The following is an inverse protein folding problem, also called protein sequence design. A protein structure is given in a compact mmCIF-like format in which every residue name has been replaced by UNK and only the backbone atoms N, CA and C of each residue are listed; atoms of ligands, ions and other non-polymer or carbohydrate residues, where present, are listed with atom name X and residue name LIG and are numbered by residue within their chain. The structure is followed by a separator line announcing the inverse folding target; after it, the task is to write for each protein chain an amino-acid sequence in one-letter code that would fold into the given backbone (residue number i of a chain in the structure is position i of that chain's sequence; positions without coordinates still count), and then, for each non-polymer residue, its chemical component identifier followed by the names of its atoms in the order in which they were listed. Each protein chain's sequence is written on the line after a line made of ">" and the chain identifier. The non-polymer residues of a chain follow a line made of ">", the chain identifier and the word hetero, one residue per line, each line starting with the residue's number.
data_IF_573026860006
#
_entry.id   IF_573026860006
#
_cell.length_a   1.000
_cell.length_b   1.000
_cell.length_c   1.000
_cell.angle_alpha   90.00
_cell.angle_beta   90.00
_cell.angle_gamma   90.00
#
_symmetry.space_group_name_H-M   'P 1'
#
loop_
_entity.id
_entity.type
_entity.pdbx_description
1 polymer ?
#
# COMPACT_ATOMS: atom_id res chain seq x y z
N UNK A 1 17.01 25.30 18.38
CA UNK A 1 16.62 24.73 17.60
C UNK A 1 15.35 24.58 17.60
N UNK A 2 14.40 25.16 16.60
CA UNK A 2 12.96 25.16 16.56
C UNK A 2 12.15 23.65 16.97
N UNK A 3 10.99 23.83 17.46
CA UNK A 3 10.17 22.56 18.12
C UNK A 3 9.74 21.61 17.05
N UNK A 4 8.86 22.99 15.83
CA UNK A 4 8.44 22.41 14.84
C UNK A 4 9.53 21.49 13.22
N UNK A 5 10.61 22.33 13.77
CA UNK A 5 11.48 21.31 12.95
C UNK A 5 12.02 20.31 13.40
N UNK A 6 12.00 19.80 14.63
CA UNK A 6 12.77 18.67 15.48
C UNK A 6 11.54 17.88 15.00
N UNK A 7 10.35 18.06 15.09
CA UNK A 7 8.98 17.49 14.64
C UNK A 7 8.72 16.86 12.98
N UNK A 8 9.24 17.79 12.39
CA UNK A 8 9.12 17.67 10.91
C UNK A 8 10.59 16.49 10.58
N UNK A 9 11.89 16.50 11.04
CA UNK A 9 12.65 15.87 10.97
C UNK A 9 12.45 13.97 11.93
N UNK A 10 11.95 14.19 13.24
CA UNK A 10 11.66 13.13 13.57
C UNK A 10 10.15 12.62 12.44
N UNK A 11 9.10 13.21 11.94
CA UNK A 11 8.36 12.66 11.40
C UNK A 11 8.87 12.07 9.70
N UNK A 12 9.87 12.78 9.14
CA UNK A 12 10.62 12.03 8.04
C UNK A 12 11.67 10.84 8.62
N UNK A 13 12.04 10.59 9.52
CA UNK A 13 13.01 9.45 10.02
C UNK A 13 11.67 7.79 10.43
N UNK A 14 10.57 8.55 10.83
CA UNK A 14 9.68 7.47 10.84
C UNK A 14 8.65 6.83 9.91
N UNK A 15 8.89 7.40 8.63
CA UNK A 15 8.74 6.71 7.39
C UNK A 15 9.42 5.35 6.84
N UNK A 16 10.80 5.24 7.35
CA UNK A 16 11.16 3.83 7.33
C UNK A 16 10.03 2.31 8.15
N UNK A 17 9.63 3.38 8.69
CA UNK A 17 8.66 2.22 9.52
C UNK A 17 7.49 2.16 8.87
N UNK A 18 7.05 3.22 8.26
CA UNK A 18 5.58 3.44 8.31
C UNK A 18 5.00 2.99 6.46
N UNK A 19 6.00 3.83 5.76
CA UNK A 19 5.97 3.38 4.25
C UNK A 19 6.73 2.42 3.79
N UNK A 20 6.60 0.62 4.61
CA UNK A 20 7.33 0.00 4.12
C UNK A 20 6.87 -0.61 2.29
N UNK A 21 7.57 -1.02 1.97
CA UNK A 21 7.85 -1.80 0.45
C UNK A 21 7.75 -2.43 0.42
N UNK A 22 6.19 -3.53 -0.37
CA UNK A 22 6.07 -4.52 -0.26
C UNK A 22 6.29 -5.31 -1.59
N UNK A 23 7.06 -6.55 -1.78
CA UNK A 23 7.65 -6.93 -3.04
C UNK A 23 6.42 -6.95 -3.93
N UNK A 24 6.74 -7.24 -5.14
CA UNK A 24 6.01 -7.76 -6.34
C UNK A 24 5.41 -9.03 -6.25
N UNK A 25 5.98 -9.98 -5.58
CA UNK A 25 5.87 -11.57 -5.12
C UNK A 25 4.85 -11.54 -5.14
N UNK A 26 3.92 -10.83 -4.16
CA UNK A 26 2.14 -10.64 -3.75
C UNK A 26 1.73 -10.67 -4.83
N UNK A 27 2.27 -10.36 -6.23
CA UNK A 27 0.99 -10.62 -7.26
C UNK A 27 1.08 -12.26 -7.39
N UNK A 28 1.17 -13.29 -7.24
CA UNK A 28 1.35 -14.82 -7.52
C UNK A 28 0.53 -15.23 -6.64
N UNK A 29 0.18 -14.85 -5.48
CA UNK A 29 -1.11 -15.82 -4.56
C UNK A 29 -2.32 -15.84 -5.36
N UNK A 30 -2.82 -15.36 -5.81
CA UNK A 30 -3.81 -15.63 -6.61
C UNK A 30 -3.74 -16.45 -7.54
N UNK A 31 -2.21 -17.14 -7.99
CA UNK A 31 -2.38 -18.15 -8.69
C UNK A 31 -2.26 -19.17 -8.19
N UNK A 32 -1.44 -19.35 -6.71
CA UNK A 32 -1.50 -20.22 -6.23
C UNK A 32 -2.37 -21.65 -6.13
N UNK A 33 -4.25 -21.34 -5.84
CA UNK A 33 -5.18 -22.20 -6.14
C UNK A 33 -5.22 -22.93 -6.87
N UNK A 34 -5.13 -21.99 -8.56
CA UNK A 34 -4.94 -22.80 -9.82
C UNK A 34 -3.61 -23.72 -10.13
N UNK A 35 -2.51 -23.40 -9.71
CA UNK A 35 -1.51 -24.20 -9.62
C UNK A 35 -1.22 -25.47 -8.95
N UNK A 36 -2.11 -25.67 -8.13
CA UNK A 36 -2.16 -26.56 -6.91
C UNK A 36 -3.42 -27.51 -7.31
N UNK A 37 -3.95 -26.80 -7.92
CA UNK A 37 -5.68 -27.33 -8.99
C UNK A 37 -5.05 -28.30 -9.98
N UNK A 38 -4.21 -27.55 -10.67
CA UNK A 38 -3.68 -28.62 -11.86
C UNK A 38 -2.31 -29.39 -11.63
N UNK A 39 -1.72 -29.37 -10.28
CA UNK A 39 -0.69 -30.60 -10.05
C UNK A 39 -1.48 -31.37 -9.53
N UNK A 40 -2.97 -31.56 -8.53
CA UNK A 40 -3.87 -32.24 -8.47
C UNK A 40 -4.55 -33.19 -9.38
N UNK A 41 -4.90 -32.27 -10.60
CA UNK A 41 -5.32 -32.97 -12.04
C UNK A 41 -4.26 -33.82 -12.09
N UNK A 42 -3.11 -33.53 -12.26
CA UNK A 42 -1.93 -34.05 -13.21
C UNK A 42 -1.78 -35.21 -12.54
N UNK A 43 -1.73 -34.97 -10.96
CA UNK A 43 -1.61 -36.63 -10.26
C UNK A 43 -2.39 -37.82 -10.60
N UNK A 44 -3.64 -37.28 -10.67
CA UNK A 44 -4.76 -37.67 -10.77
C UNK A 44 -4.54 -38.19 -11.96
N UNK A 45 -4.71 -37.83 -13.51
CA UNK A 45 -4.41 -38.13 -14.39
C UNK A 45 -3.00 -39.43 -14.60
N UNK A 46 -1.94 -39.36 -14.31
CA UNK A 46 -1.36 -40.05 -13.81
C UNK A 46 -0.93 -41.07 -13.33
N UNK A 47 -1.97 -41.31 -12.45
CA UNK A 47 -2.37 -42.32 -11.80
C UNK A 47 -3.40 -43.12 -12.58
N UNK A 48 -4.01 -42.60 -13.44
CA UNK A 48 -5.43 -43.04 -13.84
C UNK A 48 -4.35 -43.98 -15.24
N UNK A 49 -3.57 -42.83 -16.15
CA UNK A 49 -2.93 -43.91 -16.86
C UNK A 49 -1.82 -44.90 -16.78
N UNK A 50 -1.21 -44.90 -15.39
CA UNK A 50 -0.80 -46.33 -14.68
C UNK A 50 -1.54 -46.83 -14.22
N UNK A 51 -2.89 -47.39 -14.48
CA UNK A 51 -3.31 -48.77 -14.38
C UNK A 51 -3.04 -49.48 -15.73
N UNK A 52 -3.25 -50.84 -15.68
CA UNK A 52 -2.63 -51.77 -16.37
C UNK A 52 -4.07 -52.12 -17.16
N UNK A 53 -4.09 -51.84 -18.83
CA UNK A 53 -5.00 -52.38 -19.10
C UNK A 53 -5.09 -53.53 -19.57
N UNK A 54 -5.62 -54.67 -18.88
CA UNK A 54 -5.71 -56.05 -19.13
C UNK A 54 -6.74 -56.45 -19.69
N UNK A 55 -6.87 -56.98 -21.09
CA UNK A 55 -8.03 -57.52 -22.49
C UNK A 55 -8.33 -58.47 -22.02
N UNK A 56 -7.63 -59.23 -20.61
CA UNK A 56 -8.47 -60.79 -19.95
C UNK A 56 -9.43 -60.94 -19.45
N UNK A 57 -10.91 -61.58 -19.37
CA UNK A 57 -11.58 -61.18 -18.04
C UNK A 57 -11.68 -62.33 -16.92
N UNK A 58 -10.28 -61.52 -16.28
CA UNK A 58 -9.93 -62.38 -14.96
C UNK A 58 -10.65 -61.35 -13.83
N UNK A 59 -10.89 -61.98 -12.55
CA UNK A 59 -11.45 -60.86 -11.32
C UNK A 59 -10.92 -59.90 -11.08
N UNK A 60 -10.63 -59.14 -12.13
CA UNK A 60 -9.68 -57.83 -11.46
C UNK A 60 -10.23 -56.76 -11.09
N UNK A 61 -11.24 -56.50 -10.43
CA UNK A 61 -11.96 -55.33 -10.13
C UNK A 61 -11.44 -55.14 -8.85
N UNK A 62 -10.66 -55.70 -7.84
CA UNK A 62 -9.84 -55.35 -6.75
C UNK A 62 -8.75 -54.66 -6.42
N UNK A 63 -7.86 -55.09 -7.73
CA UNK A 63 -6.23 -54.99 -8.10
C UNK A 63 -6.43 -53.05 -8.61
N UNK A 64 -7.52 -52.85 -9.81
CA UNK A 64 -7.54 -51.51 -10.26
C UNK A 64 -8.21 -50.18 -9.18
N UNK A 65 -8.86 -50.70 -8.06
CA UNK A 65 -9.80 -49.48 -7.16
C UNK A 65 -8.18 -49.19 -6.29
N UNK A 66 -7.53 -49.90 -5.94
CA UNK A 66 -6.99 -49.85 -4.62
C UNK A 66 -6.06 -48.38 -5.16
N UNK A 67 -5.19 -48.46 -6.55
CA UNK A 67 -4.48 -46.69 -6.57
C UNK A 67 -5.08 -45.65 -6.97
N UNK A 68 -6.22 -45.93 -7.54
CA UNK A 68 -7.37 -44.96 -7.52
C UNK A 68 -7.63 -43.94 -6.51
N UNK A 69 -7.97 -44.85 -5.51
CA UNK A 69 -8.59 -44.28 -4.50
C UNK A 69 -7.45 -43.61 -3.45
N UNK A 70 -6.16 -44.31 -3.56
CA UNK A 70 -4.88 -43.69 -3.01
C UNK A 70 -4.80 -42.51 -3.79
N UNK A 71 -4.81 -42.19 -5.26
CA UNK A 71 -4.52 -41.09 -5.92
C UNK A 71 -5.77 -40.03 -5.55
N UNK A 72 -7.04 -40.61 -4.97
CA UNK A 72 -7.99 -39.47 -4.89
C UNK A 72 -8.13 -38.80 -3.51
N UNK A 73 -7.91 -39.44 -2.48
CA UNK A 73 -6.95 -39.42 -1.30
C UNK A 73 -5.66 -38.22 -1.03
N UNK A 74 -4.63 -38.68 -1.77
CA UNK A 74 -3.56 -37.77 -2.13
C UNK A 74 -3.91 -36.65 -2.59
N UNK A 75 -4.78 -36.27 -4.28
CA UNK A 75 -5.28 -34.88 -4.26
C UNK A 75 -6.41 -34.32 -4.00
N UNK A 76 -7.04 -35.40 -3.07
CA UNK A 76 -8.29 -34.18 -1.84
C UNK A 76 -7.17 -33.63 -0.53
N UNK A 77 -5.70 -34.14 -0.12
CA UNK A 77 -4.85 -34.03 1.06
C UNK A 77 -4.58 -32.60 0.45
N UNK A 78 -3.46 -32.77 -0.58
CA UNK A 78 -2.99 -31.77 -1.41
C UNK A 78 -3.71 -30.82 -1.82
N UNK A 79 -4.72 -30.92 -1.88
CA UNK A 79 -5.90 -29.78 -2.22
C UNK A 79 -5.81 -29.17 -0.88
N UNK A 80 -6.57 -29.19 0.17
CA UNK A 80 -6.88 -28.62 1.23
C UNK A 80 -5.71 -28.10 2.08
N UNK A 81 -4.55 -28.82 2.06
CA UNK A 81 -3.08 -28.24 2.02
C UNK A 81 -2.92 -26.63 1.50
N UNK A 82 -3.22 -26.92 0.58
CA UNK A 82 -3.42 -25.88 -1.36
C UNK A 82 -4.00 -24.67 -0.90
N UNK A 83 -5.09 -25.27 -0.57
CA UNK A 83 -6.05 -23.93 0.46
C UNK A 83 -5.71 -23.59 1.60
N UNK A 84 -5.27 -24.11 2.25
CA UNK A 84 -5.10 -23.45 4.18
C UNK A 84 -3.49 -22.89 3.73
N UNK A 85 -3.10 -23.05 2.89
CA UNK A 85 -1.33 -22.04 2.72
C UNK A 85 -2.02 -20.81 2.43
N UNK A 86 -3.03 -20.95 0.79
CA UNK A 86 -3.25 -20.17 0.04
C UNK A 86 -4.15 -18.89 1.29
N UNK A 87 -5.26 -19.50 1.95
CA UNK A 87 -5.67 -18.61 3.20
C UNK A 87 -5.34 -18.26 4.06
N UNK A 88 -3.90 -18.71 4.34
CA UNK A 88 -2.60 -18.01 5.77
C UNK A 88 -2.24 -16.41 4.40
N UNK A 89 -1.62 -17.26 3.15
CA UNK A 89 -0.77 -16.03 2.49
C UNK A 89 -2.06 -14.87 2.03
N UNK A 90 -3.45 -14.71 1.84
CA UNK A 90 -3.98 -13.99 1.77
C UNK A 90 -4.09 -13.12 3.03
N UNK A 91 -4.70 -13.82 4.13
CA UNK A 91 -4.79 -13.16 5.71
C UNK A 91 -3.64 -12.17 5.61
N UNK A 92 -2.26 -12.41 5.39
CA UNK A 92 -1.17 -12.09 5.82
C UNK A 92 -0.86 -11.44 5.00
N UNK A 93 -1.45 -11.29 3.29
CA UNK A 93 -1.14 -10.35 2.73
C UNK A 93 -2.32 -9.08 2.45
N UNK A 94 -4.04 -8.92 3.22
CA UNK A 94 -4.66 -8.22 3.53
C UNK A 94 -3.95 -7.41 4.95
N UNK A 95 -3.52 -8.29 5.79
CA UNK A 95 -2.93 -7.53 7.03
C UNK A 95 -1.67 -6.68 6.48
N UNK A 96 -1.32 -6.95 6.39
CA UNK A 96 -0.16 -5.88 5.56
C UNK A 96 -0.26 -4.60 4.57
N UNK A 97 -1.35 -4.93 3.87
CA UNK A 97 -2.07 -3.73 2.60
C UNK A 97 -2.29 -3.02 3.46
N UNK A 98 -3.65 -3.18 4.50
CA UNK A 98 -3.99 -2.29 5.48
C UNK A 98 -3.46 -2.05 6.16
N UNK A 99 -2.55 -2.66 7.17
CA UNK A 99 -1.42 -1.74 8.33
C UNK A 99 -0.27 -0.40 7.69
N UNK A 100 -0.31 -0.58 6.53
CA UNK A 100 0.77 0.17 5.65
C UNK A 100 -0.27 1.10 5.60
N UNK A 101 -1.55 1.02 5.13
CA UNK A 101 -2.36 2.14 4.68
C UNK A 101 -2.11 2.93 5.62
N UNK A 102 -2.76 2.62 6.77
CA UNK A 102 -2.86 3.31 8.08
C UNK A 102 -1.66 3.78 8.40
N UNK A 103 -0.42 3.31 8.64
CA UNK A 103 0.51 3.97 9.40
C UNK A 103 0.79 5.02 8.13
N UNK A 104 0.94 4.42 6.82
CA UNK A 104 1.58 5.94 6.20
C UNK A 104 0.36 7.03 6.14
N UNK A 105 -0.76 6.86 6.62
CA UNK A 105 -1.94 7.94 6.28
C UNK A 105 -1.50 9.00 7.97
N UNK A 106 -1.66 7.72 9.07
CA UNK A 106 -1.10 8.62 10.05
C UNK A 106 -0.16 9.92 9.91
N UNK A 107 0.83 8.91 9.72
CA UNK A 107 2.04 9.68 9.77
C UNK A 107 2.21 10.93 8.49
N UNK A 108 1.06 11.12 7.58
CA UNK A 108 0.94 12.09 6.71
C UNK A 108 -0.03 13.02 7.22
N UNK A 109 -0.78 12.74 8.12
CA UNK A 109 -1.55 13.60 8.90
C UNK A 109 -0.45 14.32 9.99
N UNK A 110 0.12 13.96 10.99
CA UNK A 110 1.53 14.19 11.60
C UNK A 110 2.36 15.11 10.70
N UNK A 111 2.96 14.63 9.44
CA UNK A 111 3.71 15.76 8.99
C UNK A 111 3.13 17.05 8.24
N UNK A 112 2.26 17.34 8.17
CA UNK A 112 1.07 18.26 7.68
C UNK A 112 1.14 19.28 8.76
N UNK A 113 0.31 18.74 9.77
CA UNK A 113 0.39 19.40 11.18
C UNK A 113 1.48 19.86 11.87
N UNK A 114 2.88 19.16 11.42
CA UNK A 114 4.04 20.17 11.57
C UNK A 114 4.49 20.94 10.97
N UNK A 115 3.84 20.84 9.41
CA UNK A 115 4.41 21.61 8.17
C UNK A 115 3.60 23.46 8.78
N UNK A 116 2.04 22.83 8.94
CA UNK A 116 1.44 24.32 9.38
C UNK A 116 2.03 24.60 10.53
N UNK A 117 2.90 24.15 11.62
CA UNK A 117 3.26 24.44 13.17
C UNK A 117 4.32 25.65 12.52
N UNK A 118 5.43 24.60 11.53
CA UNK A 118 6.57 25.70 10.67
C UNK A 118 6.21 27.00 10.18
N UNK A 119 5.42 26.94 9.14
CA UNK A 119 4.49 28.23 8.77
C UNK A 119 4.27 29.24 9.74
N UNK A 120 3.64 28.46 10.34
CA UNK A 120 3.04 29.87 11.91
C UNK A 120 4.26 30.56 12.33
N UNK A 121 5.20 29.74 12.65
CA UNK A 121 6.62 29.92 13.31
C UNK A 121 7.26 30.76 12.50
N UNK A 122 7.49 30.60 11.25
CA UNK A 122 7.81 31.45 10.21
C UNK A 122 7.58 32.66 10.40
N UNK A 123 6.07 32.82 10.19
CA UNK A 123 5.17 33.68 10.19
C UNK A 123 5.58 34.61 11.24
N UNK A 124 5.34 33.91 12.55
CA UNK A 124 5.67 34.80 13.28
C UNK A 124 7.17 35.32 13.48
N UNK A 125 8.19 34.58 13.19
CA UNK A 125 9.82 35.39 12.89
C UNK A 125 9.70 36.85 11.74
N UNK A 126 9.02 36.22 11.03
CA UNK A 126 9.35 37.38 9.69
C UNK A 126 8.04 38.69 9.96
N UNK A 127 7.20 38.82 10.84
CA UNK A 127 5.77 39.64 11.26
C UNK A 127 4.68 39.66 10.57
N UNK A 128 4.99 38.46 9.33
CA UNK A 128 4.09 38.17 7.91
C UNK A 128 2.49 37.65 8.20
N UNK A 129 1.56 38.45 7.79
CA UNK A 129 0.34 38.00 7.84
C UNK A 129 0.03 36.89 6.99
N UNK A 130 -0.06 35.71 7.40
CA UNK A 130 -0.91 34.17 6.32
C UNK A 130 -1.75 33.99 7.20
N UNK A 131 -2.84 34.40 7.93
CA UNK A 131 -3.99 33.79 8.47
C UNK A 131 -4.92 33.01 8.23
N UNK A 132 -5.04 33.74 6.38
CA UNK A 132 -6.04 32.60 5.49
C UNK A 132 -5.88 31.86 4.86
N UNK A 133 -3.95 31.47 4.91
CA UNK A 133 -3.09 30.73 4.09
C UNK A 133 -2.81 29.38 5.01
N UNK A 134 -2.82 29.97 6.41
CA UNK A 134 -2.65 28.46 7.65
C UNK A 134 -4.42 28.25 8.01
N UNK A 135 -5.21 29.28 7.23
CA UNK A 135 -6.76 28.30 7.81
C UNK A 135 -6.80 27.56 6.67
N UNK A 136 -6.48 27.58 5.68
CA UNK A 136 -6.55 26.34 4.18
C UNK A 136 -5.87 25.29 4.73
N UNK A 137 -4.55 25.53 5.08
CA UNK A 137 -3.72 24.42 5.52
C UNK A 137 -4.28 23.69 6.96
N UNK A 138 -4.89 24.13 8.03
CA UNK A 138 -5.46 23.93 9.02
C UNK A 138 -6.35 23.12 9.04
N UNK A 139 -7.44 23.78 7.92
CA UNK A 139 -8.89 23.04 7.13
C UNK A 139 -8.26 21.27 6.80
N UNK A 140 -7.23 21.76 5.40
CA UNK A 140 -7.15 20.49 4.77
C UNK A 140 -6.81 19.46 5.94
N UNK A 141 -5.67 19.71 7.00
CA UNK A 141 -5.42 18.54 7.79
C UNK A 141 -6.75 18.15 8.61
N UNK A 142 -7.74 18.93 8.96
CA UNK A 142 -8.72 18.66 10.05
C UNK A 142 -9.65 17.77 8.68
N UNK A 143 -10.32 18.05 7.85
CA UNK A 143 -10.74 17.25 6.98
C UNK A 143 -9.73 15.81 6.41
N UNK A 144 -9.04 15.94 6.54
CA UNK A 144 -8.12 14.76 6.55
C UNK A 144 -8.03 13.77 7.21
N UNK A 145 -8.03 13.93 8.58
CA UNK A 145 -8.30 13.46 9.78
C UNK A 145 -9.67 12.78 9.70
N UNK A 146 -10.50 13.56 8.95
CA UNK A 146 -12.18 13.22 9.45
C UNK A 146 -12.47 11.94 8.27
N UNK A 147 -11.79 11.84 7.02
CA UNK A 147 -11.96 11.10 6.14
C UNK A 147 -11.21 10.23 6.11
N UNK A 148 -9.82 10.03 6.66
CA UNK A 148 -8.59 9.00 6.91
C UNK A 148 -8.99 8.17 7.41
N UNK A 149 -9.99 8.12 8.15
CA UNK A 149 -10.44 7.25 9.59
C UNK A 149 -9.75 5.58 9.26
N UNK A 150 -8.84 5.20 10.36
CA UNK A 150 -8.30 3.69 10.39
C UNK A 150 -9.14 2.61 10.38
N UNK A 151 -8.51 1.93 9.65
CA UNK A 151 -9.09 0.65 9.20
C UNK A 151 -8.70 -0.91 10.08
N UNK A 152 -9.15 -0.93 10.39
CA UNK A 152 -8.71 -2.76 11.54
C UNK A 152 -8.16 -3.52 10.35
N UNK A 153 -6.87 -3.79 11.17
CA UNK A 153 -6.24 -4.41 9.81
C UNK A 153 -6.22 -6.29 10.10
N UNK A 154 -6.03 -6.23 11.27
CA UNK A 154 -6.48 -7.60 11.83
C UNK A 154 -7.94 -8.18 11.56
N UNK A 155 -8.65 -7.35 11.93
CA UNK A 155 -10.49 -7.90 11.72
C UNK A 155 -10.68 -8.23 9.79
N UNK A 156 -9.56 -7.22 8.92
CA UNK A 156 -9.59 -7.62 7.62
C UNK A 156 -8.94 -8.66 7.39
N UNK A 157 -8.08 -9.21 7.92
CA UNK A 157 -7.15 -10.35 7.93
C UNK A 157 -8.15 -11.82 8.05
N UNK A 158 -8.50 -11.83 9.49
CA UNK A 158 -9.32 -12.60 9.52
C UNK A 158 -10.45 -13.01 9.19
N UNK A 159 -10.94 -12.35 8.42
CA UNK A 159 -12.06 -12.77 7.64
C UNK A 159 -11.86 -13.40 6.03
N UNK A 160 -10.90 -13.35 5.86
CA UNK A 160 -10.25 -14.23 4.87
C UNK A 160 -10.50 -13.66 3.38
N UNK A 161 -10.85 -14.39 2.69
CA UNK A 161 -10.61 -14.35 1.14
C UNK A 161 -12.40 -12.94 1.16
N UNK A 162 -13.27 -12.91 2.19
CA UNK A 162 -14.60 -12.22 1.97
C UNK A 162 -13.87 -10.82 2.40
N UNK A 163 -12.66 -10.91 3.21
CA UNK A 163 -12.15 -9.54 3.77
C UNK A 163 -11.24 -9.00 2.44
N UNK A 164 -10.84 -9.97 1.30
CA UNK A 164 -9.64 -9.56 0.25
C UNK A 164 -11.15 -8.26 -0.67
N UNK A 165 -11.71 -8.85 -0.93
CA UNK A 165 -12.41 -8.07 -1.80
C UNK A 165 -12.87 -6.73 -1.44
N UNK A 166 -13.64 -6.59 -0.26
CA UNK A 166 -13.27 -5.32 0.71
C UNK A 166 -12.24 -4.65 0.89
N UNK A 167 -11.52 -5.39 1.45
CA UNK A 167 -9.92 -4.69 1.87
C UNK A 167 -9.86 -3.99 -0.11
N UNK A 168 -9.72 -4.76 -1.50
CA UNK A 168 -9.05 -4.74 -2.48
C UNK A 168 -9.84 -3.24 -2.87
N UNK A 169 -11.16 -3.22 -2.78
CA UNK A 169 -12.48 -1.89 -2.88
C UNK A 169 -11.51 -0.61 -2.24
N UNK A 170 -11.83 -0.95 -0.84
CA UNK A 170 -11.41 0.47 -0.08
C UNK A 170 -9.92 0.96 -0.21
N UNK A 171 -9.25 -0.47 -0.63
CA UNK A 171 -7.70 0.81 -0.82
C UNK A 171 -7.49 1.02 -1.96
N UNK A 172 -7.77 0.53 -3.03
CA UNK A 172 -8.16 1.00 -4.61
C UNK A 172 -8.38 2.76 -4.22
N UNK A 173 -9.56 2.71 -3.55
CA UNK A 173 -10.58 3.85 -3.10
C UNK A 173 -9.63 5.28 -2.14
N UNK A 174 -9.12 4.12 -1.72
CA UNK A 174 -8.38 4.84 -0.29
C UNK A 174 -7.28 5.82 -0.44
N UNK A 175 -6.28 5.11 -1.16
CA UNK A 175 -5.02 5.86 -1.82
C UNK A 175 -5.33 6.98 -3.09
N UNK A 176 -6.00 6.68 -4.13
CA UNK A 176 -6.79 7.35 -4.72
C UNK A 176 -6.95 8.46 -3.87
N UNK A 177 -7.97 9.00 -3.32
CA UNK A 177 -8.33 10.02 -2.23
C UNK A 177 -7.54 10.82 -1.28
N UNK A 178 -6.55 9.72 -1.29
CA UNK A 178 -5.13 10.35 0.08
C UNK A 178 -4.30 11.10 -1.10
N UNK A 179 -3.86 10.80 -2.10
CA UNK A 179 -3.19 11.68 -3.35
C UNK A 179 -3.47 12.82 -3.57
N UNK A 180 -4.60 12.40 -3.88
CA UNK A 180 -5.70 13.95 -4.41
C UNK A 180 -5.59 14.97 -3.37
N UNK A 181 -6.03 14.86 -1.89
CA UNK A 181 -5.79 15.44 -0.71
C UNK A 181 -4.84 15.79 -0.50
N UNK A 182 -3.96 15.24 -0.34
CA UNK A 182 -2.16 15.45 -0.62
C UNK A 182 -1.48 16.34 -1.40
N UNK A 183 -2.05 16.49 -2.79
CA UNK A 183 -1.80 17.25 -3.78
C UNK A 183 -2.20 18.79 -3.37
N UNK A 184 -3.94 18.84 -2.87
CA UNK A 184 -4.78 20.01 -2.56
C UNK A 184 -3.45 20.38 -1.44
N UNK A 185 -3.27 20.20 -0.33
CA UNK A 185 -2.52 20.26 0.73
C UNK A 185 -0.91 20.84 0.65
N UNK A 186 -0.24 19.94 -0.90
CA UNK A 186 0.79 20.55 -1.38
C UNK A 186 0.40 22.07 -1.82
N UNK A 187 -0.29 22.45 -2.85
CA UNK A 187 -0.80 22.90 -3.16
C UNK A 187 -1.01 24.47 -2.36
N UNK A 188 -1.54 24.54 -1.51
CA UNK A 188 -2.01 25.21 -0.22
C UNK A 188 0.02 25.29 0.36
N UNK A 189 0.30 24.79 1.15
CA UNK A 189 1.54 24.82 1.40
C UNK A 189 2.33 25.55 1.07
N UNK A 190 2.31 25.31 -0.73
CA UNK A 190 3.39 25.58 -1.51
C UNK A 190 3.40 27.64 -1.66
N UNK A 191 1.77 27.78 -1.85
CA UNK A 191 1.64 29.21 -1.52
C UNK A 191 1.61 30.05 0.11
N UNK A 192 1.61 28.68 0.62
CA UNK A 192 2.15 29.78 2.09
C UNK A 192 3.68 29.75 2.81
N UNK A 193 3.98 28.77 1.48
CA UNK A 193 5.62 29.37 2.35
C UNK A 193 6.20 30.27 1.15
N UNK A 194 5.94 30.09 0.00
CA UNK A 194 5.62 31.01 -0.92
C UNK A 194 5.10 32.36 -0.30
N UNK A 195 4.75 32.69 0.11
CA UNK A 195 4.12 34.46 0.56
C UNK A 195 5.23 34.43 2.08
N UNK A 196 5.73 33.66 2.65
CA UNK A 196 6.49 33.22 3.58
C UNK A 196 8.16 33.29 2.68
N UNK A 197 8.39 33.52 1.79
CA UNK A 197 9.20 33.72 0.98
C UNK A 197 10.74 33.00 0.88
N UNK A 198 10.21 31.39 1.03
CA UNK A 198 10.55 30.23 1.05
C UNK A 198 9.63 29.34 0.22
N UNK A 199 10.14 29.77 -1.19
CA UNK A 199 9.61 29.31 -2.25
C UNK A 199 10.34 27.43 -2.50
N UNK A 200 9.11 26.97 -2.45
CA UNK A 200 9.68 24.87 -3.09
C UNK A 200 9.17 24.75 -3.97
N UNK A 201 9.99 23.72 -4.65
CA UNK A 201 10.04 22.97 -5.98
C UNK A 201 9.87 21.87 -5.66
N UNK A 202 9.02 21.51 -5.63
CA UNK A 202 8.67 19.63 -5.69
C UNK A 202 8.88 18.75 -6.97
N UNK A 203 9.73 17.61 -7.18
CA UNK A 203 9.61 17.01 -8.14
C UNK A 203 8.14 16.44 -8.43
N UNK A 204 7.90 16.81 -9.94
CA UNK A 204 7.14 16.22 -10.73
C UNK A 204 6.11 14.82 -10.23
N UNK A 205 4.79 14.53 -10.06
CA UNK A 205 4.34 13.29 -9.33
C UNK A 205 4.11 12.36 -10.84
N UNK A 206 4.66 11.37 -11.01
CA UNK A 206 4.64 10.15 -12.07
C UNK A 206 5.21 8.93 -11.61
N UNK A 207 4.04 8.26 -11.92
CA UNK A 207 2.16 8.55 -12.49
C UNK A 207 1.80 8.56 -11.47
N UNK A 208 0.41 9.49 -11.59
CA UNK A 208 -0.37 9.84 -9.96
C UNK A 208 -1.43 8.15 -10.25
N UNK A 209 -1.63 8.01 -8.80
CA UNK A 209 -2.32 7.03 -9.00
C UNK A 209 -3.92 6.90 -9.61
N UNK A 210 -4.07 6.41 -10.42
CA UNK A 210 -5.29 6.21 -11.46
C UNK A 210 -6.72 5.66 -10.47
N UNK A 211 -7.50 6.99 -10.93
CA UNK A 211 -9.20 5.96 -10.84
C UNK A 211 -9.57 4.38 -11.24
N UNK A 212 -9.40 3.75 -10.41
CA UNK A 212 -10.08 2.44 -11.25
C UNK A 212 -11.27 1.91 -10.49
N UNK A 213 -11.86 1.15 -11.84
CA UNK A 213 -13.38 0.79 -10.98
C UNK A 213 -12.98 -0.18 -10.61
N UNK A 214 -13.65 -0.50 -9.01
CA UNK A 214 -13.79 -1.87 -8.64
C UNK A 214 -14.79 -3.18 -9.06
N UNK A 215 -15.83 -2.58 -9.40
CA UNK A 215 -16.95 -3.44 -10.52
C UNK A 215 -16.08 -4.31 -11.35
N UNK A 216 -15.08 -3.39 -12.38
CA UNK A 216 -14.26 -4.01 -13.28
C UNK A 216 -13.28 -5.07 -12.50
N UNK A 217 -12.76 -4.49 -11.71
CA UNK A 217 -11.51 -5.22 -11.28
C UNK A 217 -12.28 -6.75 -10.40
N UNK A 218 -13.23 -6.83 -10.07
CA UNK A 218 -14.26 -8.09 -9.22
C UNK A 218 -14.63 -8.90 -10.78
N UNK A 219 -15.22 -8.18 -11.65
CA UNK A 219 -15.83 -8.65 -12.42
C UNK A 219 -15.05 -10.07 -13.38
N UNK A 220 -13.61 -9.03 -13.59
CA UNK A 220 -12.36 -9.69 -14.34
C UNK A 220 -12.01 -11.04 -13.40
N UNK A 221 -11.65 -10.56 -12.20
CA UNK A 221 -11.05 -11.34 -11.58
C UNK A 221 -12.23 -12.79 -11.41
N UNK A 222 -13.59 -12.80 -11.44
CA UNK A 222 -14.63 -14.10 -11.29
C UNK A 222 -14.66 -14.64 -12.71
N UNK A 223 -14.57 -14.20 -13.80
CA UNK A 223 -14.39 -14.35 -14.96
C UNK A 223 -13.13 -15.61 -15.56
N UNK A 224 -12.24 -14.79 -15.15
CA UNK A 224 -11.04 -15.32 -15.52
C UNK A 224 -10.17 -16.51 -14.42
N UNK A 225 -10.99 -16.59 -13.47
CA UNK A 225 -10.85 -17.41 -12.38
C UNK A 225 -9.76 -17.40 -11.77
N UNK A 226 -9.67 -16.47 -11.51
CA UNK A 226 -8.69 -15.64 -10.22
C UNK A 226 -7.24 -15.45 -11.05
N UNK A 227 -7.41 -15.35 -12.21
CA UNK A 227 -5.94 -15.42 -13.04
C UNK A 227 -5.74 -13.25 -13.14
N UNK A 228 -6.81 -12.79 -13.67
CA UNK A 228 -7.12 -11.29 -13.01
C UNK A 228 -6.87 -10.76 -11.86
N UNK A 229 -6.88 -11.64 -11.10
CA UNK A 229 -6.85 -11.13 -8.98
C UNK A 229 -4.87 -11.34 -9.10
N UNK A 230 -3.98 -11.40 -10.04
CA UNK A 230 -2.16 -10.94 -10.24
C UNK A 230 -2.54 -9.85 -10.31
N UNK A 231 -3.16 -9.05 -11.54
CA UNK A 231 -3.17 -8.00 -11.61
C UNK A 231 -3.74 -7.06 -10.60
N UNK A 232 -4.34 -7.37 -10.24
CA UNK A 232 -5.70 -6.60 -8.94
C UNK A 232 -4.19 -6.64 -7.66
N UNK A 233 -3.63 -7.63 -7.35
CA UNK A 233 -3.03 -7.75 -5.89
C UNK A 233 -1.45 -6.18 -6.44
N UNK A 234 -1.05 -6.59 -7.86
CA UNK A 234 -0.02 -6.17 -8.13
C UNK A 234 -0.09 -4.27 -8.51
N UNK A 235 -1.24 -4.05 -9.02
CA UNK A 235 -1.38 -2.69 -8.49
C UNK A 235 -1.62 -2.27 -7.42
N UNK A 236 -2.26 -3.32 -6.57
CA UNK A 236 -2.39 -2.70 -4.58
C UNK A 236 -1.08 -2.29 -4.02
N UNK A 237 -0.31 -3.39 -4.69
CA UNK A 237 1.13 -3.42 -3.94
C UNK A 237 1.99 -1.94 -4.92
N UNK A 238 2.02 -1.69 -6.08
CA UNK A 238 2.52 -1.23 -6.53
C UNK A 238 2.59 0.26 -6.91
N UNK A 239 1.20 0.55 -6.98
CA UNK A 239 0.80 2.28 -6.81
C UNK A 239 1.25 3.14 -5.71
N UNK A 240 1.12 2.14 -4.11
CA UNK A 240 1.27 2.78 -2.77
C UNK A 240 2.82 2.49 -2.89
N UNK A 241 3.62 1.53 -3.09
CA UNK A 241 5.13 1.75 -3.79
C UNK A 241 5.58 2.95 -4.06
N UNK A 242 5.22 3.40 -5.34
CA UNK A 242 5.58 4.48 -6.50
C UNK A 242 5.00 5.65 -5.53
N UNK A 243 3.95 5.86 -4.80
CA UNK A 243 3.75 6.75 -4.12
C UNK A 243 4.70 6.81 -2.93
N UNK A 244 4.27 6.30 -2.05
CA UNK A 244 6.01 6.25 -0.85
C UNK A 244 7.30 6.74 -1.51
N UNK A 245 7.64 6.67 -2.75
CA UNK A 245 8.99 6.99 -3.14
C UNK A 245 9.21 8.14 -3.75
N UNK A 246 7.16 8.87 -4.57
CA UNK A 246 7.61 9.90 -4.74
C UNK A 246 7.31 11.35 -3.85
N UNK A 247 6.65 10.43 -2.51
CA UNK A 247 6.65 11.24 -1.22
C UNK A 247 7.87 11.66 -0.56
N UNK A 248 8.62 10.44 -0.68
CA UNK A 248 9.91 10.26 -0.02
C UNK A 248 11.16 12.00 -0.63
N UNK A 249 10.70 11.69 -1.88
CA UNK A 249 11.38 12.88 -2.62
C UNK A 249 11.13 14.34 -2.39
N UNK A 250 9.80 14.37 -2.29
CA UNK A 250 8.72 15.04 -1.48
C UNK A 250 9.47 15.93 -0.45
N UNK A 251 9.26 14.97 0.56
CA UNK A 251 9.70 15.51 2.06
C UNK A 251 11.33 15.96 2.16
N UNK A 252 12.02 14.78 1.41
CA UNK A 252 13.51 15.29 1.51
C UNK A 252 13.57 16.94 0.95
N UNK A 253 13.02 17.29 0.14
CA UNK A 253 13.01 18.75 -0.25
C UNK A 253 12.24 19.52 0.45
N UNK A 254 11.01 19.22 1.38
CA UNK A 254 10.72 20.39 2.23
C UNK A 254 11.81 20.47 3.33
N UNK A 255 12.39 19.19 4.04
CA UNK A 255 13.66 19.42 4.83
C UNK A 255 14.68 20.06 4.49
N UNK A 256 15.66 19.66 3.50
CA UNK A 256 16.14 20.44 2.80
C UNK A 256 16.26 21.93 2.36
N UNK A 257 15.14 22.52 2.70
CA UNK A 257 14.57 24.02 2.06
C UNK A 257 13.72 24.32 3.36
N UNK A 258 13.41 23.92 4.41
CA UNK A 258 12.79 24.79 5.59
C UNK A 258 13.76 24.58 6.49
N UNK A 259 14.54 23.75 6.30
CA UNK A 259 15.72 23.79 7.45
C UNK A 259 16.97 24.73 7.11
N UNK A 260 16.94 25.10 5.74
CA UNK A 260 18.08 26.94 5.54
C UNK A 260 17.25 27.86 6.01
N UNK A 261 16.17 27.60 6.03
CA UNK A 261 15.04 29.06 6.30
C UNK A 261 15.07 29.43 7.97
N UNK A 262 15.16 28.70 8.78
CA UNK A 262 14.92 28.22 10.01
C UNK A 262 16.60 28.48 10.44
N UNK A 263 17.35 28.46 9.73
CA UNK A 263 19.07 28.15 10.24
C UNK A 263 19.36 29.89 10.63
N UNK A 264 19.97 29.59 11.83
CA UNK A 264 20.43 31.54 12.26
C UNK A 264 21.64 32.07 11.17
N UNK A 265 21.10 33.20 10.25
CA UNK A 265 22.00 34.28 9.31
C UNK A 265 23.53 33.69 10.37
N UNK A 266 24.42 33.35 8.57
CA UNK A 266 25.65 33.38 9.10
C UNK A 266 25.98 34.43 9.81
N UNK A 267 27.12 34.36 10.84
CA UNK A 267 27.69 35.34 11.84
C UNK A 267 28.64 36.39 10.49
N UNK A 268 28.72 37.50 10.03
CA UNK A 268 29.14 38.05 9.14
C UNK A 268 31.09 38.16 9.38
N UNK A 269 31.64 37.35 8.58
CA UNK A 269 32.99 37.15 8.38
C UNK A 269 33.93 38.71 9.27
N UNK A 270 34.32 38.56 10.48
CA UNK A 270 34.80 40.04 10.43
C UNK A 270 35.92 40.70 9.67
N UNK A 271 35.80 41.60 9.45
CA UNK A 271 36.67 42.39 8.80
C UNK A 271 38.41 42.12 8.67
N UNK A 272 39.07 41.79 7.42
CA UNK A 272 40.35 42.14 7.22
C UNK A 272 40.96 43.10 7.90
N UNK A 273 41.59 42.56 8.49
CA UNK A 273 42.90 43.05 9.60
C UNK A 273 43.82 43.62 8.60
#
# INVERSE_FOLDING_TARGET
>A
MSIPLENLRRDLRTRLESDKHMSGAWAIVPLLPIIGGIAATIILFAVIASIPRTTTPTNSTITTIGPLIVALFGALILSYLTYFIVLVLVSVLVFKLVSRRNTHFNRQILLYEDAVSMARELAAKKGIDISILLNNMDRSVKETRLEQMEKNATLYAIIGPFGWFYAGYFLMKDFFKHERREDLFINDMLRTFNALGVPMNFPYRNPPIPERSFALYFVLTLITGSIFGVYWVYVLVTDPNNHFQQQMLMEDTIMAQLSAALSPAPIPAPPPI
#
